data_IF_840303438616
#
_entry.id   IF_840303438616
#
_cell.length_a   1.000
_cell.length_b   1.000
_cell.length_c   1.000
_cell.angle_alpha   90.00
_cell.angle_beta   90.00
_cell.angle_gamma   90.00
#
_symmetry.space_group_name_H-M   'P 1'
#
loop_
_entity.id
_entity.type
_entity.pdbx_description
1 polymer ?
#
# COMPACT_ATOMS: atom_id res chain seq x y z
N UNK A 1 9.46 13.26 -7.86
CA UNK A 1 8.60 11.89 -7.16
C UNK A 1 9.02 12.23 -5.38
N UNK A 2 7.61 11.27 -4.44
CA UNK A 2 7.80 10.85 -3.36
C UNK A 2 9.43 10.40 -3.24
N UNK A 3 9.71 9.69 -4.03
CA UNK A 3 11.27 9.21 -4.06
C UNK A 3 12.36 10.39 -3.59
N UNK A 4 12.05 10.58 -4.93
CA UNK A 4 13.23 12.67 -4.96
C UNK A 4 12.97 13.55 -3.76
N UNK A 5 11.48 13.62 -3.57
CA UNK A 5 11.21 13.98 -2.24
C UNK A 5 12.11 13.41 -0.89
N UNK A 6 12.05 12.41 -0.81
CA UNK A 6 12.56 11.46 0.34
C UNK A 6 14.78 11.38 0.28
N UNK A 7 14.79 11.64 -0.77
CA UNK A 7 16.58 12.04 -1.52
C UNK A 7 16.59 12.95 -1.13
N UNK A 8 16.14 14.55 -1.71
CA UNK A 8 16.18 15.59 -1.49
C UNK A 8 16.61 15.92 -0.34
N UNK A 9 15.95 15.63 0.87
CA UNK A 9 16.16 15.82 2.31
C UNK A 9 16.74 14.67 3.06
N UNK A 10 17.36 13.64 3.01
CA UNK A 10 18.02 12.65 3.28
C UNK A 10 17.31 12.45 4.35
N UNK A 11 16.23 12.35 3.74
CA UNK A 11 14.73 11.14 4.72
C UNK A 11 14.84 10.00 3.89
N UNK A 12 14.74 8.65 4.97
CA UNK A 12 14.71 7.39 4.69
C UNK A 12 13.56 7.30 3.93
N UNK A 13 13.80 6.83 2.93
CA UNK A 13 12.96 5.32 2.13
C UNK A 13 12.53 4.05 2.76
N UNK A 14 11.08 3.90 3.04
CA UNK A 14 11.11 2.59 3.43
C UNK A 14 11.05 1.36 2.94
N UNK A 15 11.77 0.55 3.11
CA UNK A 15 10.87 -0.75 2.45
C UNK A 15 9.23 -1.55 2.08
N UNK A 16 9.05 -1.75 1.12
CA UNK A 16 7.04 -2.13 1.54
C UNK A 16 6.97 -2.80 2.42
N UNK A 17 7.84 -3.95 3.33
CA UNK A 17 7.50 -4.56 4.19
C UNK A 17 7.64 -3.83 5.83
N UNK A 18 7.85 -2.51 5.99
CA UNK A 18 8.38 -1.79 6.78
C UNK A 18 7.29 -2.01 8.24
N UNK A 19 7.59 -2.22 9.30
CA UNK A 19 6.49 -2.26 10.25
C UNK A 19 4.95 -1.16 10.48
N UNK A 20 6.10 0.05 9.85
CA UNK A 20 4.83 1.15 9.95
C UNK A 20 4.10 1.19 8.86
N UNK A 21 4.64 0.85 7.83
CA UNK A 21 3.71 0.81 6.34
C UNK A 21 2.96 -0.54 6.51
N UNK A 22 3.12 -1.25 7.34
CA UNK A 22 1.94 -2.33 7.30
C UNK A 22 0.99 -1.99 8.58
N UNK A 23 1.38 -1.08 9.58
CA UNK A 23 0.50 -0.80 10.66
C UNK A 23 -0.59 0.13 9.67
N UNK A 24 -0.14 0.92 8.44
CA UNK A 24 -0.50 2.00 7.97
C UNK A 24 -1.64 1.49 6.53
N UNK A 25 -1.41 0.12 6.41
CA UNK A 25 -1.97 -0.79 5.35
C UNK A 25 -2.94 -1.21 5.85
N UNK A 26 -2.50 -1.86 6.95
CA UNK A 26 -3.93 -2.33 8.18
C UNK A 26 -5.32 -1.30 8.22
N UNK A 27 -4.67 -0.17 8.69
CA UNK A 27 -6.14 0.88 9.10
C UNK A 27 -6.87 1.00 7.71
N UNK A 28 -6.18 0.56 6.54
CA UNK A 28 -7.09 0.93 5.03
C UNK A 28 -7.69 2.48 5.26
N UNK A 29 -6.77 3.27 5.48
CA UNK A 29 -7.34 4.86 5.49
C UNK A 29 -8.02 4.87 3.85
N UNK A 30 -9.29 5.78 4.45
CA UNK A 30 -10.21 6.33 3.20
C UNK A 30 -9.89 7.72 2.79
N UNK A 31 -9.71 8.62 3.59
CA UNK A 31 -9.12 10.09 3.93
C UNK A 31 -8.19 10.85 4.54
N UNK A 32 -7.54 11.83 3.69
CA UNK A 32 -6.71 12.38 4.45
C UNK A 32 -6.25 12.69 5.81
N UNK A 33 -7.74 12.54 6.70
CA UNK A 33 -7.96 13.08 8.12
C UNK A 33 -7.53 11.94 8.91
N UNK A 34 -7.76 10.54 8.34
CA UNK A 34 -7.43 9.46 8.76
C UNK A 34 -5.58 8.82 8.49
N UNK A 35 -5.09 9.46 7.61
CA UNK A 35 -3.77 9.25 7.22
C UNK A 35 -3.17 10.27 8.35
N UNK A 36 -3.70 11.63 8.92
CA UNK A 36 -2.99 12.59 9.71
C UNK A 36 -3.43 11.59 11.20
N UNK A 37 -4.50 11.13 11.43
CA UNK A 37 -4.45 10.40 12.58
C UNK A 37 -3.54 9.20 12.73
N UNK A 38 -3.41 8.50 11.96
CA UNK A 38 -2.07 7.26 11.75
C UNK A 38 -0.37 8.22 11.30
N UNK A 39 -0.69 9.13 10.92
CA UNK A 39 0.63 10.21 11.30
C UNK A 39 1.05 9.97 12.75
N UNK A 40 -0.08 11.15 13.04
CA UNK A 40 0.49 11.39 14.78
C UNK A 40 0.48 10.21 15.75
N UNK A 41 0.00 8.72 15.54
CA UNK A 41 -0.23 7.81 15.88
C UNK A 41 1.12 7.17 16.32
N UNK A 42 1.49 6.84 14.60
CA UNK A 42 2.83 6.55 14.71
C UNK A 42 3.68 7.18 15.32
N UNK A 43 4.19 8.53 15.11
CA UNK A 43 4.90 9.38 15.78
C UNK A 43 5.33 9.03 17.49
N UNK A 44 3.29 8.87 17.98
CA UNK A 44 3.51 8.73 19.87
C UNK A 44 4.19 7.24 19.77
N UNK A 45 3.79 6.38 18.50
CA UNK A 45 4.46 4.86 19.15
C UNK A 45 6.06 4.96 19.05
N UNK A 46 6.57 5.92 18.03
CA UNK A 46 8.28 5.98 18.16
C UNK A 46 8.68 6.53 19.57
N UNK A 47 7.82 7.47 20.10
CA UNK A 47 7.84 8.03 21.59
C UNK A 47 8.53 7.14 22.85
N UNK A 48 7.01 6.35 22.33
CA UNK A 48 7.06 5.30 23.69
C UNK A 48 7.71 3.99 23.34
N UNK A 49 8.62 4.08 22.33
CA UNK A 49 9.92 2.88 22.21
C UNK A 49 11.25 3.73 22.46
N UNK A 50 11.39 5.08 22.64
CA UNK A 50 12.87 5.48 22.68
C UNK A 50 12.10 5.66 24.54
N UNK A 51 11.34 6.09 25.01
CA UNK A 51 10.97 6.09 26.62
C UNK A 51 11.36 4.63 26.82
N UNK A 52 10.77 3.40 26.56
CA UNK A 52 11.20 2.04 27.20
C UNK A 52 12.71 1.82 27.29
N UNK A 53 13.20 1.80 26.02
CA UNK A 53 14.95 1.57 25.84
C UNK A 53 15.82 2.32 27.19
N UNK A 54 15.16 3.43 27.27
CA UNK A 54 15.86 4.46 28.66
C UNK A 54 16.00 4.01 29.88
N UNK A 55 14.71 3.24 30.34
CA UNK A 55 14.67 2.22 31.60
C UNK A 55 15.64 0.66 31.99
N UNK A 56 15.74 0.11 30.82
CA UNK A 56 15.90 -1.32 30.64
C UNK A 56 17.41 -1.43 30.12
N UNK A 57 18.70 -0.64 31.25
CA UNK A 57 19.69 -1.11 31.29
C UNK A 57 20.05 -1.78 32.45
N UNK A 58 19.22 -3.46 32.58
CA UNK A 58 19.43 -4.34 32.86
C UNK A 58 18.67 -5.72 32.20
N UNK A 59 20.10 -6.05 31.29
CA UNK A 59 19.76 -7.71 31.12
C UNK A 59 18.70 -8.30 29.93
N UNK A 60 18.24 -8.38 28.21
CA UNK A 60 18.59 -9.37 27.95
C UNK A 60 18.77 -9.71 26.77
N UNK A 61 19.43 -10.14 25.98
CA UNK A 61 19.85 -10.79 24.81
C UNK A 61 18.93 -11.36 23.72
N UNK A 62 18.88 -10.78 22.51
CA UNK A 62 18.23 -10.78 21.53
C UNK A 62 17.86 -9.54 20.34
N UNK A 63 18.41 -10.03 19.20
CA UNK A 63 19.16 -9.20 18.24
C UNK A 63 17.94 -8.29 18.08
N UNK A 64 17.50 -6.91 18.45
CA UNK A 64 15.98 -6.11 17.62
C UNK A 64 17.64 -5.01 17.22
N UNK A 65 17.11 -4.64 15.88
CA UNK A 65 17.54 -3.48 14.62
C UNK A 65 17.27 -2.32 15.11
N UNK A 66 18.27 -2.20 15.81
CA UNK A 66 18.06 -0.29 16.65
C UNK A 66 18.45 0.25 15.99
N UNK A 67 17.19 0.92 15.83
CA UNK A 67 17.15 2.15 14.17
C UNK A 67 17.25 2.82 15.36
N UNK A 68 18.29 3.31 16.12
CA UNK A 68 18.56 4.38 17.11
C UNK A 68 17.75 5.94 16.87
N UNK A 69 17.02 6.81 17.56
CA UNK A 69 16.69 7.76 18.33
C UNK A 69 16.61 8.88 17.47
N UNK A 70 15.85 9.01 15.97
CA UNK A 70 15.08 10.03 15.82
C UNK A 70 13.48 9.85 15.17
N UNK A 71 12.78 10.62 15.74
CA UNK A 71 11.01 10.24 15.47
C UNK A 71 11.13 10.79 13.62
N UNK A 72 10.59 10.09 13.23
CA UNK A 72 10.24 10.30 11.46
C UNK A 72 9.83 12.14 11.47
N UNK A 73 9.97 12.84 10.80
CA UNK A 73 9.27 13.70 10.47
C UNK A 73 7.76 13.38 9.80
N UNK A 74 6.83 14.03 9.90
CA UNK A 74 5.85 14.06 9.38
C UNK A 74 5.93 13.84 7.95
N UNK A 75 6.58 14.98 7.19
CA UNK A 75 6.45 14.65 5.88
C UNK A 75 7.26 13.08 5.47
N UNK A 76 8.78 12.41 6.22
CA UNK A 76 9.06 11.63 6.00
C UNK A 76 7.92 10.06 5.73
N UNK A 77 6.72 10.26 6.74
CA UNK A 77 5.35 9.45 7.30
C UNK A 77 4.91 9.25 6.23
N UNK A 78 4.28 10.26 5.47
CA UNK A 78 3.19 10.94 4.81
C UNK A 78 4.14 10.67 3.16
N UNK A 79 5.54 11.03 2.66
CA UNK A 79 5.89 10.14 1.64
C UNK A 79 6.43 8.90 1.34
N UNK A 80 6.36 8.01 2.85
CA UNK A 80 6.48 6.78 1.91
C UNK A 80 5.00 6.21 2.61
N UNK A 81 3.83 6.35 3.33
CA UNK A 81 2.97 6.05 3.08
C UNK A 81 2.54 6.13 1.61
N UNK A 82 2.53 7.31 1.06
CA UNK A 82 2.22 7.75 -0.57
C UNK A 82 2.34 6.64 -1.00
N UNK A 83 4.14 6.69 -1.30
CA UNK A 83 5.03 5.75 -2.24
C UNK A 83 4.34 4.33 -1.86
N UNK A 84 3.95 3.49 -0.91
CA UNK A 84 3.52 2.57 -0.41
C UNK A 84 2.00 1.90 -1.22
N UNK A 85 1.12 3.07 -1.16
CA UNK A 85 -0.10 3.36 -1.43
C UNK A 85 0.22 3.33 -3.16
N UNK A 86 0.88 4.03 -4.03
CA UNK A 86 1.73 3.75 -5.60
C UNK A 86 2.01 2.39 -5.62
N UNK A 87 2.68 1.94 -5.16
CA UNK A 87 3.17 0.52 -5.64
C UNK A 87 1.83 -0.76 -5.76
N UNK A 88 0.84 -0.54 -4.50
CA UNK A 88 -0.40 -1.25 -4.65
C UNK A 88 -1.55 -0.93 -5.49
N UNK A 89 -1.21 0.80 -6.06
CA UNK A 89 -2.37 0.84 -6.93
C UNK A 89 -1.80 0.13 -8.18
N UNK A 90 -0.70 0.15 -8.44
CA UNK A 90 0.60 -0.39 -9.73
C UNK A 90 0.11 -1.77 -9.56
N UNK A 91 0.06 -2.48 -8.74
CA UNK A 91 0.30 -3.85 -8.93
C UNK A 91 -1.51 -4.12 -8.81
N UNK A 92 -2.38 -3.56 -8.16
CA UNK A 92 -3.82 -3.67 -8.45
C UNK A 92 -4.12 -3.63 -10.35
N UNK A 93 -3.84 -2.53 -10.65
CA UNK A 93 -4.02 -2.20 -12.29
C UNK A 93 -3.42 -3.16 -13.58
N UNK A 94 -2.35 -4.07 -12.93
CA UNK A 94 -1.50 -5.14 -13.64
C UNK A 94 -2.11 -6.10 -13.23
N UNK A 95 -3.13 -6.28 -12.22
CA UNK A 95 -3.72 -7.58 -11.84
C UNK A 95 -5.13 -7.46 -12.67
N UNK A 96 -6.03 -6.03 -13.17
CA UNK A 96 -6.88 -5.92 -13.39
C UNK A 96 -6.84 -5.98 -15.10
N UNK A 97 -5.66 -5.78 -15.67
CA UNK A 97 -5.17 -5.92 -17.21
C UNK A 97 -5.09 -7.41 -17.14
N UNK A 98 -4.47 -8.13 -16.22
CA UNK A 98 -4.74 -9.63 -16.36
C UNK A 98 -5.44 -10.88 -16.42
N UNK A 99 -6.76 -9.85 -15.87
CA UNK A 99 -7.99 -10.45 -15.48
C UNK A 99 -8.58 -9.95 -16.93
N UNK A 100 -8.54 -8.98 -17.46
CA UNK A 100 -9.17 -8.45 -18.66
C UNK A 100 -8.66 -9.31 -19.57
N UNK A 101 -7.53 -9.00 -19.87
CA UNK A 101 -6.93 -10.49 -20.79
C UNK A 101 -7.32 -11.68 -20.72
N UNK A 102 -7.23 -12.36 -19.94
CA UNK A 102 -7.68 -13.83 -19.65
C UNK A 102 -9.16 -13.84 -20.33
N UNK A 103 -10.10 -12.82 -19.66
CA UNK A 103 -11.56 -12.71 -20.33
C UNK A 103 -11.66 -12.68 -21.56
N UNK A 104 -10.84 -11.62 -22.03
CA UNK A 104 -10.67 -11.60 -23.84
C UNK A 104 -10.34 -12.96 -24.57
N UNK A 105 -9.38 -13.68 -24.00
CA UNK A 105 -9.13 -14.72 -24.51
C UNK A 105 -10.51 -16.10 -24.52
N UNK A 106 -10.81 -16.29 -22.85
CA UNK A 106 -11.93 -17.05 -23.07
C UNK A 106 -13.17 -17.01 -22.97
N UNK A 107 -13.63 -15.57 -23.34
CA UNK A 107 -15.01 -15.23 -23.58
C UNK A 107 -15.03 -14.57 -24.93
N UNK A 108 -13.89 -13.95 -25.80
CA UNK A 108 -14.18 -13.33 -27.06
C UNK A 108 -14.55 -11.86 -26.61
N UNK A 109 -13.90 -11.56 -27.44
CA UNK A 109 -13.74 -9.84 -27.85
C UNK A 109 -15.47 -9.50 -27.70
N UNK A 110 -15.58 -8.08 -27.24
CA UNK A 110 -16.96 -8.01 -27.29
C UNK A 110 -17.85 -7.78 -28.71
N UNK A 111 -17.54 -7.59 -29.74
CA UNK A 111 -17.93 -8.24 -31.00
C UNK A 111 -18.64 -9.35 -31.23
N UNK A 112 -17.51 -10.35 -30.86
CA UNK A 112 -17.90 -11.97 -30.48
C UNK A 112 -18.74 -11.73 -29.62
N UNK A 113 -18.86 -11.25 -28.39
CA UNK A 113 -19.44 -11.64 -27.64
C UNK A 113 -21.43 -11.41 -27.83
N UNK A 114 -21.60 -9.75 -28.12
CA UNK A 114 -22.66 -9.43 -28.82
C UNK A 114 -23.19 -10.08 -30.28
N UNK A 115 -22.60 -10.66 -30.66
CA UNK A 115 -22.42 -11.45 -31.53
C UNK A 115 -23.48 -12.94 -31.57
N UNK A 116 -22.79 -13.54 -30.52
CA UNK A 116 -22.99 -14.73 -29.58
C UNK A 116 -24.67 -13.96 -29.11
N UNK A 117 -24.76 -13.36 -28.40
CA UNK A 117 -26.14 -12.86 -27.93
C UNK A 117 -27.25 -12.76 -28.92
N UNK A 118 -26.78 -11.79 -30.29
CA UNK A 118 -27.76 -11.90 -31.16
C UNK A 118 -27.87 -13.01 -31.79
N UNK A 119 -27.62 -13.72 -32.12
CA UNK A 119 -27.13 -15.05 -32.20
C UNK A 119 -27.71 -16.03 -31.44
N UNK A 120 -27.86 -16.21 -30.25
CA UNK A 120 -28.51 -16.77 -29.78
C UNK A 120 -30.79 -16.10 -29.58
N UNK A 121 -30.22 -15.13 -29.67
CA UNK A 121 -31.92 -14.03 -29.81
C UNK A 121 -32.54 -14.63 -30.98
N UNK A 122 -32.19 -14.88 -32.32
CA UNK A 122 -32.51 -15.13 -33.38
C UNK A 122 -33.21 -16.40 -33.51
N UNK A 123 -31.86 -17.79 -32.80
CA UNK A 123 -32.97 -18.82 -32.59
C UNK A 123 -33.72 -19.08 -31.76
N UNK A 124 -34.06 -18.48 -31.05
CA UNK A 124 -34.80 -18.88 -29.71
C UNK A 124 -36.66 -17.97 -30.16
N UNK A 125 -36.23 -17.30 -31.10
CA UNK A 125 -37.61 -16.58 -32.33
C UNK A 125 -38.44 -17.77 -33.21
N UNK A 126 -36.79 -18.29 -34.01
CA UNK A 126 -37.26 -19.19 -35.09
C UNK A 126 -37.65 -20.25 -34.25
N UNK A 127 -38.18 -20.75 -33.36
CA UNK A 127 -39.08 -22.12 -32.92
C UNK A 127 -40.20 -21.36 -31.97
#
# INVERSE_FOLDING_TARGET
DYEDFLRQRGLEQWEPEHPALKRFKARRCSTLDEVRAWVNDEREHWLERTNTDAHRKAESVGVSVSQKGKIPPSSQLVANAALSLLNICCYLLDRQLAAQAEAFKKEGGFTERLYKIRSQRRRKNNH
#
